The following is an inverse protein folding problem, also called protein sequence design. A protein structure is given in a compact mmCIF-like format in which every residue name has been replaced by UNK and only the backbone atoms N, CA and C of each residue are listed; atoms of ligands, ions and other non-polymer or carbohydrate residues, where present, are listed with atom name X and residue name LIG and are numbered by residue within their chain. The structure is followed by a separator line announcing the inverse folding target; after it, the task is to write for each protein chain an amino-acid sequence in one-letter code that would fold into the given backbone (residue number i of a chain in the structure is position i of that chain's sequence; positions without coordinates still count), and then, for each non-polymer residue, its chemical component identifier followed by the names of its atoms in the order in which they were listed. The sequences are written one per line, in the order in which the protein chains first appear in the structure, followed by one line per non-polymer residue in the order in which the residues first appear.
data_IF_681200883944
#
_entry.id   IF_681200883944
#
_cell.length_a   1.000
_cell.length_b   1.000
_cell.length_c   1.000
_cell.angle_alpha   90.00
_cell.angle_beta   90.00
_cell.angle_gamma   90.00
#
_symmetry.space_group_name_H-M   'P 1'
#
loop_
_entity.id
_entity.type
_entity.pdbx_description
1 polymer ?
#
# COMPACT_ATOMS: atom_id res chain seq x y z
N UNK A 1 -6.58 -11.36 -3.58
CA UNK A 1 -6.72 -9.74 -2.91
C UNK A 1 -7.02 -8.53 -3.57
N UNK A 2 -5.69 -8.03 -4.38
CA UNK A 2 -5.64 -6.75 -4.82
C UNK A 2 -7.08 -6.34 -5.99
N UNK A 3 -7.52 -7.27 -6.10
CA UNK A 3 -8.57 -6.89 -7.64
C UNK A 3 -9.53 -6.40 -6.31
N UNK A 4 -10.11 -7.32 -5.50
CA UNK A 4 -10.88 -7.38 -4.52
C UNK A 4 -10.76 -5.89 -4.04
N UNK A 5 -9.68 -5.26 -3.21
CA UNK A 5 -9.66 -4.08 -2.77
C UNK A 5 -9.75 -3.09 -3.42
N UNK A 6 -9.17 -3.18 -4.83
CA UNK A 6 -9.41 -2.71 -6.57
C UNK A 6 -11.32 -1.83 -6.09
N UNK A 7 -11.65 -2.77 -6.06
CA UNK A 7 -13.67 -2.94 -6.12
C UNK A 7 -13.87 -2.00 -5.00
N UNK A 8 -13.29 -2.14 -4.21
CA UNK A 8 -13.69 -1.72 -2.70
C UNK A 8 -13.10 -0.43 -2.87
N UNK A 9 -12.13 -0.27 -3.15
CA UNK A 9 -11.67 1.70 -3.10
C UNK A 9 -12.35 2.00 -4.51
N UNK A 10 -12.66 1.68 -5.10
CA UNK A 10 -13.50 1.99 -6.21
C UNK A 10 -14.89 2.78 -6.09
N UNK A 11 -15.75 1.74 -5.50
CA UNK A 11 -16.88 1.49 -4.85
C UNK A 11 -17.06 3.01 -3.16
N UNK A 12 -15.78 2.89 -2.52
CA UNK A 12 -16.10 3.79 -2.06
C UNK A 12 -15.64 4.94 -2.15
N UNK A 13 -15.13 5.55 -3.69
CA UNK A 13 -14.95 6.65 -3.82
C UNK A 13 -16.07 7.10 -4.52
N UNK A 14 -17.00 6.25 -5.01
CA UNK A 14 -18.43 6.98 -5.85
C UNK A 14 -19.36 6.64 -5.27
N UNK A 15 -19.22 6.28 -3.77
CA UNK A 15 -20.02 6.16 -3.11
C UNK A 15 -20.60 7.99 -2.55
N UNK A 16 -21.61 8.26 -1.88
CA UNK A 16 -22.41 9.31 -1.52
C UNK A 16 -21.29 10.05 -0.34
N UNK A 17 -20.49 9.20 0.46
CA UNK A 17 -19.41 9.14 1.18
C UNK A 17 -18.31 10.00 0.77
N UNK A 18 -17.88 9.24 -0.37
CA UNK A 18 -16.91 9.49 -1.28
C UNK A 18 -16.98 11.20 -1.97
N UNK A 19 -18.30 11.43 -2.38
CA UNK A 19 -18.57 12.64 -3.00
C UNK A 19 -18.42 13.62 -2.31
N UNK A 20 -18.84 13.57 -1.01
CA UNK A 20 -19.09 14.68 0.42
C UNK A 20 -18.02 14.71 0.66
N UNK A 21 -16.64 13.57 0.59
CA UNK A 21 -15.03 14.38 1.50
C UNK A 21 -14.80 15.00 0.43
N UNK A 22 -15.10 15.04 -1.21
CA UNK A 22 -14.20 15.73 -2.07
C UNK A 22 -14.94 17.17 -2.12
N UNK A 23 -16.30 17.29 -1.91
CA UNK A 23 -16.74 18.36 -1.50
C UNK A 23 -16.47 19.47 -0.47
N UNK A 24 -16.05 18.72 0.92
CA UNK A 24 -15.09 18.99 2.11
C UNK A 24 -14.17 19.37 1.51
N UNK A 25 -13.29 19.05 0.92
CA UNK A 25 -11.66 18.98 0.18
C UNK A 25 -11.90 20.38 -0.78
N UNK A 26 -12.70 20.61 -1.35
CA UNK A 26 -12.90 21.73 -1.98
C UNK A 26 -13.09 23.08 -1.78
N UNK A 27 -14.09 22.68 -0.53
CA UNK A 27 -14.28 24.21 0.00
C UNK A 27 -15.19 23.67 1.13
N UNK A 28 -14.35 24.30 2.11
CA UNK A 28 -14.91 23.68 3.64
C UNK A 28 -15.93 24.87 4.13
N UNK A 29 -15.64 25.94 3.74
CA UNK A 29 -16.90 27.07 4.24
C UNK A 29 -18.23 26.55 3.51
N UNK A 30 -18.16 26.40 2.36
CA UNK A 30 -19.26 26.22 1.52
C UNK A 30 -20.05 25.30 1.96
N UNK A 31 -19.22 23.95 2.31
CA UNK A 31 -19.96 22.59 2.84
C UNK A 31 -20.72 22.80 4.44
N UNK A 32 -19.74 23.62 5.14
CA UNK A 32 -20.69 24.29 6.45
C UNK A 32 -22.13 24.86 6.26
N UNK A 33 -21.44 25.91 5.17
CA UNK A 33 -22.77 26.75 5.11
C UNK A 33 -23.93 26.11 4.39
N UNK A 34 -24.03 24.86 3.48
CA UNK A 34 -24.95 23.86 3.48
C UNK A 34 -25.42 22.72 4.79
N UNK A 35 -25.36 23.19 5.96
CA UNK A 35 -25.22 22.35 6.80
C UNK A 35 -24.33 21.26 7.53
N UNK A 36 -23.86 20.64 6.68
CA UNK A 36 -23.00 19.89 7.02
C UNK A 36 -22.17 20.00 8.17
N UNK A 37 -21.80 18.88 9.15
CA UNK A 37 -20.93 18.90 10.33
C UNK A 37 -19.45 18.74 10.07
N UNK A 38 -18.61 19.26 9.38
CA UNK A 38 -17.20 19.05 8.98
C UNK A 38 -16.40 18.42 10.23
N UNK A 39 -16.59 18.67 11.43
CA UNK A 39 -15.93 18.39 12.72
C UNK A 39 -16.09 16.59 12.59
N UNK A 40 -17.32 16.59 12.43
CA UNK A 40 -18.18 15.20 12.68
C UNK A 40 -17.47 14.23 11.49
N UNK A 41 -17.14 14.32 10.16
CA UNK A 41 -16.86 13.89 9.14
C UNK A 41 -15.07 13.83 9.25
N UNK A 42 -14.38 14.70 9.46
CA UNK A 42 -13.36 14.93 10.25
C UNK A 42 -12.60 13.39 11.54
N UNK A 43 -13.61 13.59 12.26
CA UNK A 43 -13.13 12.66 13.29
C UNK A 43 -13.54 11.49 12.79
N UNK A 44 -14.71 11.17 12.18
CA UNK A 44 -15.32 9.46 11.60
C UNK A 44 -13.94 9.20 10.92
N UNK A 45 -13.57 9.74 9.96
CA UNK A 45 -12.68 9.44 9.76
C UNK A 45 -11.31 9.23 9.81
N UNK A 46 -10.71 9.70 11.06
CA UNK A 46 -9.83 9.60 11.48
C UNK A 46 -9.66 8.14 13.11
N UNK A 47 -10.93 8.38 13.30
CA UNK A 47 -11.55 6.87 14.11
C UNK A 47 -11.20 6.06 13.61
N UNK A 48 -11.71 5.66 11.73
CA UNK A 48 -11.94 5.01 11.15
C UNK A 48 -10.18 4.35 11.03
N UNK A 49 -9.19 5.39 10.55
CA UNK A 49 -8.31 5.09 10.23
C UNK A 49 -7.10 4.77 11.21
N UNK A 50 -7.65 5.13 12.48
CA UNK A 50 -6.46 4.54 13.64
C UNK A 50 -6.91 3.38 13.55
N UNK A 51 -8.65 2.89 14.16
CA UNK A 51 -9.23 1.39 13.74
C UNK A 51 -8.34 0.50 12.86
N UNK A 52 -8.49 0.98 11.77
CA UNK A 52 -7.42 0.01 10.78
C UNK A 52 -5.97 -0.09 11.13
N UNK A 53 -5.17 0.53 11.67
CA UNK A 53 -4.03 1.15 12.13
C UNK A 53 -3.54 0.33 13.01
N UNK A 54 -4.43 0.11 13.95
CA UNK A 54 -4.44 -0.63 15.18
C UNK A 54 -4.40 -2.17 14.89
N UNK A 55 -5.26 -2.72 13.66
CA UNK A 55 -5.58 -4.10 13.72
C UNK A 55 -4.61 -4.59 12.74
N UNK A 56 -3.89 -4.04 12.13
CA UNK A 56 -2.46 -4.05 11.17
C UNK A 56 -1.67 -4.17 12.00
N UNK A 57 -1.41 -3.36 13.10
CA UNK A 57 -0.50 -3.24 14.06
C UNK A 57 -0.60 -4.60 14.69
N UNK A 58 -1.63 -4.91 15.40
CA UNK A 58 -1.73 -5.94 15.92
C UNK A 58 -1.46 -7.79 15.36
N UNK A 59 -1.81 -7.57 14.20
CA UNK A 59 -1.47 -8.47 12.89
C UNK A 59 -0.19 -8.82 13.06
N UNK A 60 0.53 -7.82 12.89
CA UNK A 60 2.14 -7.51 12.71
C UNK A 60 2.83 -8.16 13.71
N UNK A 61 2.76 -8.06 14.47
CA UNK A 61 3.43 -8.28 16.15
C UNK A 61 2.72 -9.73 15.93
N UNK A 62 1.83 -10.03 16.01
CA UNK A 62 1.35 -11.43 16.11
C UNK A 62 1.89 -12.60 15.44
N UNK A 63 2.54 -11.82 13.85
CA UNK A 63 3.15 -12.89 12.77
C UNK A 63 4.74 -12.56 12.84
N UNK A 64 4.77 -11.49 13.39
CA UNK A 64 6.99 -11.49 13.43
C UNK A 64 7.15 -12.47 15.12
N UNK A 65 5.96 -12.70 15.85
CA UNK A 65 6.18 -13.21 16.96
C UNK A 65 7.45 -12.76 18.10
N UNK A 66 8.17 -11.83 17.81
CA UNK A 66 9.11 -10.90 18.93
C UNK A 66 8.87 -9.89 18.30
N UNK A 67 9.45 -9.13 19.44
CA UNK A 67 8.97 -7.81 19.58
C UNK A 67 10.87 -7.35 19.39
N UNK A 68 11.36 -7.34 18.32
CA UNK A 68 12.71 -7.01 18.08
C UNK A 68 12.63 -5.25 17.95
N UNK A 69 13.10 -4.38 18.46
CA UNK A 69 13.64 -2.70 18.49
C UNK A 69 14.23 -2.52 17.07
N UNK A 70 15.67 -3.78 16.69
CA UNK A 70 16.39 -3.90 15.62
C UNK A 70 15.26 -3.88 14.55
N UNK A 71 14.21 -4.32 14.19
CA UNK A 71 13.78 -5.15 13.12
C UNK A 71 13.40 -4.02 12.83
N UNK A 72 12.74 -3.03 13.35
CA UNK A 72 11.60 -1.53 12.46
C UNK A 72 12.69 -0.91 12.17
N UNK A 73 13.55 -1.65 11.11
CA UNK A 73 13.80 -0.38 10.14
C UNK A 73 12.92 0.23 9.03
N UNK A 74 12.68 1.94 9.40
CA UNK A 74 11.67 2.93 8.96
C UNK A 74 11.99 2.93 7.12
N UNK A 75 13.36 2.86 7.00
CA UNK A 75 13.40 2.90 5.25
C UNK A 75 12.46 1.30 4.60
N UNK A 76 12.04 0.25 5.19
CA UNK A 76 11.74 -0.87 4.40
C UNK A 76 10.12 -0.27 4.44
N UNK A 77 9.73 -0.21 6.23
CA UNK A 77 8.01 -0.02 5.74
C UNK A 77 7.27 1.09 5.50
N UNK A 78 7.97 2.52 5.91
CA UNK A 78 7.32 3.67 5.21
C UNK A 78 7.93 4.57 4.01
N UNK A 79 9.39 4.47 3.56
CA UNK A 79 9.85 5.09 2.46
C UNK A 79 9.15 4.08 1.53
N UNK A 80 9.67 3.20 1.43
CA UNK A 80 9.46 2.33 0.15
C UNK A 80 7.77 2.26 -0.13
N UNK A 81 7.03 2.31 0.67
CA UNK A 81 5.35 2.13 0.11
C UNK A 81 5.01 3.42 -0.08
N UNK A 82 6.03 4.41 0.32
CA UNK A 82 5.68 6.02 -0.22
C UNK A 82 6.63 6.02 -1.95
N UNK A 83 7.71 5.63 -1.71
CA UNK A 83 8.29 5.56 -3.38
C UNK A 83 7.24 4.39 -4.40
N UNK A 84 6.71 3.60 -3.93
CA UNK A 84 5.61 2.63 -4.32
C UNK A 84 4.42 3.48 -5.10
N UNK A 85 4.05 4.19 -3.99
CA UNK A 85 2.59 5.01 -4.29
C UNK A 85 3.31 6.71 -5.12
N UNK A 86 4.33 7.19 -5.48
CA UNK A 86 4.69 8.55 -5.99
C UNK A 86 5.27 7.15 -7.55
N UNK A 87 5.37 7.00 -7.52
CA UNK A 87 6.27 5.55 -9.06
C UNK A 87 5.11 5.33 -9.52
N UNK A 88 3.64 4.57 -8.88
CA UNK A 88 2.49 4.31 -9.74
C UNK A 88 1.27 5.80 -9.67
N UNK A 89 1.61 7.02 -9.29
CA UNK A 89 0.97 8.46 -9.24
C UNK A 89 0.37 8.38 -8.23
N UNK A 90 -0.21 9.54 -7.52
CA UNK A 90 -1.09 9.98 -6.18
C UNK A 90 -2.51 9.95 -6.47
N UNK A 91 -3.32 10.20 -8.08
CA UNK A 91 -3.97 10.58 -8.23
C UNK A 91 -4.88 9.59 -8.58
N UNK A 92 -4.48 8.30 -9.13
CA UNK A 92 -5.59 7.09 -9.21
C UNK A 92 -4.94 5.81 -8.63
N UNK A 93 -6.33 5.27 -7.72
CA UNK A 93 -5.85 4.03 -7.15
C UNK A 93 -4.73 2.94 -8.32
N UNK A 94 -5.36 2.68 -9.67
CA UNK A 94 -4.56 1.85 -10.92
C UNK A 94 -3.25 2.32 -10.54
N UNK A 95 -2.82 3.39 -10.58
CA UNK A 95 -1.47 3.88 -10.62
C UNK A 95 -0.89 3.62 -9.32
N UNK A 96 -1.34 3.58 -8.42
CA UNK A 96 -0.68 3.45 -7.26
C UNK A 96 -0.59 1.76 -6.86
N UNK A 97 -1.02 0.60 -7.28
CA UNK A 97 -1.40 -0.60 -7.53
C UNK A 97 -0.12 -1.07 -8.60
N UNK A 98 0.05 -0.53 -9.68
CA UNK A 98 0.87 -1.13 -10.82
C UNK A 98 2.39 -0.55 -10.51
N UNK A 99 1.87 1.32 -9.63
CA UNK A 99 3.83 1.02 -8.85
C UNK A 99 4.42 0.14 -7.92
N UNK A 100 2.78 -0.33 -7.02
CA UNK A 100 3.49 -1.12 -5.56
C UNK A 100 4.04 -2.59 -5.97
N UNK A 101 3.22 -2.75 -7.49
CA UNK A 101 4.01 -4.37 -8.10
C UNK A 101 5.08 -4.37 -8.87
N UNK A 102 5.12 -3.36 -9.50
CA UNK A 102 7.05 -2.97 -10.28
C UNK A 102 7.73 -2.79 -9.33
N UNK A 103 7.64 -1.58 -7.95
CA UNK A 103 8.73 -2.04 -7.17
C UNK A 103 9.27 -3.06 -6.32
N UNK A 104 7.42 -3.73 -6.05
CA UNK A 104 8.09 -4.84 -4.96
C UNK A 104 8.77 -6.22 -6.54
N UNK A 105 8.32 -5.75 -7.25
CA UNK A 105 8.67 -7.09 -8.41
C UNK A 105 10.44 -6.76 -8.44
N UNK A 106 10.88 -5.49 -8.76
CA UNK A 106 12.51 -5.08 -8.64
C UNK A 106 13.35 -5.47 -7.40
N UNK A 107 12.37 -5.53 -6.24
CA UNK A 107 12.81 -5.54 -4.78
C UNK A 107 13.38 -6.93 -4.74
N UNK A 108 12.28 -8.04 -5.02
CA UNK A 108 12.18 -9.08 -4.16
C UNK A 108 12.87 -10.30 -5.70
N UNK A 109 12.23 -9.68 -6.86
CA UNK A 109 12.61 -10.89 -7.76
C UNK A 109 13.87 -11.04 -8.27
N UNK A 110 15.09 -10.12 -8.47
CA UNK A 110 16.11 -10.18 -9.17
C UNK A 110 17.08 -11.22 -8.55
N UNK A 111 16.89 -11.66 -6.71
CA UNK A 111 17.75 -12.73 -6.25
C UNK A 111 17.41 -14.12 -6.74
N UNK A 112 16.44 -14.10 -6.66
CA UNK A 112 16.37 -15.46 -6.85
C UNK A 112 16.53 -16.11 -8.59
N UNK A 113 16.22 -14.73 -9.31
CA UNK A 113 16.30 -14.85 -11.21
C UNK A 113 17.99 -15.16 -11.10
N UNK A 114 18.82 -14.39 -10.10
CA UNK A 114 20.10 -14.57 -10.33
C UNK A 114 20.79 -15.66 -9.88
N UNK A 115 20.17 -16.64 -9.20
CA UNK A 115 20.61 -18.01 -8.32
C UNK A 115 20.17 -18.85 -9.81
N UNK A 116 18.67 -18.62 -10.21
CA UNK A 116 18.30 -19.61 -11.35
C UNK A 116 19.44 -19.43 -12.48
N UNK A 117 19.77 -18.53 -13.10
CA UNK A 117 20.86 -18.17 -14.13
C UNK A 117 22.15 -19.02 -13.83
N UNK A 118 22.81 -18.94 -12.36
CA UNK A 118 23.93 -19.17 -11.79
C UNK A 118 23.88 -20.91 -12.07
N UNK A 119 22.99 -21.74 -11.32
CA UNK A 119 22.43 -22.81 -11.30
C UNK A 119 22.20 -23.30 -12.89
N UNK A 120 22.30 -22.34 -13.88
CA UNK A 120 21.51 -22.76 -14.97
C UNK A 120 22.81 -22.97 -15.82
N UNK A 121 23.92 -21.57 -15.82
CA UNK A 121 25.24 -22.07 -16.65
C UNK A 121 25.79 -23.07 -15.80
N UNK A 122 25.66 -23.56 -14.26
CA UNK A 122 26.68 -24.49 -13.81
C UNK A 122 25.91 -25.86 -14.13
N UNK A 123 25.19 -25.92 -14.50
CA UNK A 123 24.68 -27.51 -15.08
C UNK A 123 24.91 -27.62 -16.73
N UNK A 124 24.56 -26.43 -17.10
CA UNK A 124 25.52 -26.46 -19.06
C UNK A 124 27.04 -26.82 -18.35
N UNK A 125 27.77 -26.90 -17.91
CA UNK A 125 29.37 -26.39 -17.80
C UNK A 125 29.41 -28.03 -17.34
N UNK A 126 28.93 -28.60 -15.99
CA UNK A 126 29.08 -30.06 -15.62
C UNK A 126 28.05 -30.97 -16.68
N UNK A 127 26.92 -30.68 -17.43
CA UNK A 127 26.64 -31.47 -18.84
C UNK A 127 27.96 -32.02 -19.83
N UNK A 128 28.94 -30.92 -20.11
CA UNK A 128 30.08 -30.56 -21.40
C UNK A 128 31.28 -31.36 -20.55
N UNK A 129 31.91 -31.77 -19.39
CA UNK A 129 32.85 -32.72 -18.73
C UNK A 129 32.57 -33.89 -18.21
N UNK A 130 31.14 -34.67 -18.72
CA UNK A 130 31.17 -35.87 -18.48
C UNK A 130 30.52 -36.51 -19.89
#
# INVERSE_FOLDING_TARGET
MVIILLIITQKALYSPWGRMMRAIRDNEEAASAMGKNIVKQHLFIFILGSAIVGIAGAMMVTNDGLFTPGSYRPMRYTFVIGVMVIVGGTGNNFGAILGGFVVWFLWVQPAPMALFFINFFTLIFQKQMS
#
